data_IF_644215134591
#
_entry.id   IF_644215134591
#
_cell.length_a   1.000
_cell.length_b   1.000
_cell.length_c   1.000
_cell.angle_alpha   90.00
_cell.angle_beta   90.00
_cell.angle_gamma   90.00
#
_symmetry.space_group_name_H-M   'P 1'
#
loop_
_entity.id
_entity.type
_entity.pdbx_description
1 polymer ?
#
# COMPACT_ATOMS: atom_id res chain seq x y z
N UNK A 1 14.14 65.21 -20.38
CA UNK A 1 14.25 64.52 -18.95
C UNK A 1 13.70 63.57 -18.46
N UNK A 2 14.50 62.34 -18.50
CA UNK A 2 13.93 61.52 -17.45
C UNK A 2 12.57 60.46 -18.20
N UNK A 3 12.78 59.46 -19.20
CA UNK A 3 13.42 58.41 -19.34
C UNK A 3 12.50 57.59 -17.87
N UNK A 4 11.73 56.90 -18.07
CA UNK A 4 11.67 55.80 -17.20
C UNK A 4 10.44 54.99 -17.39
N UNK A 5 10.50 53.84 -18.72
CA UNK A 5 10.60 52.88 -18.64
C UNK A 5 10.63 52.10 -17.55
N UNK A 6 8.52 51.71 -17.15
CA UNK A 6 9.07 50.34 -16.02
C UNK A 6 8.75 49.45 -16.68
N UNK A 7 10.20 48.79 -16.95
CA UNK A 7 10.23 47.95 -17.49
C UNK A 7 10.45 46.43 -16.02
N UNK A 8 9.12 46.01 -15.72
CA UNK A 8 9.21 45.11 -14.47
C UNK A 8 8.94 43.59 -14.84
N UNK A 9 9.30 43.61 -15.84
CA UNK A 9 9.47 41.83 -15.56
C UNK A 9 11.08 41.62 -16.00
N UNK A 10 11.87 40.55 -15.40
CA UNK A 10 11.20 39.84 -14.64
C UNK A 10 12.41 39.61 -13.45
N UNK A 11 11.98 38.89 -12.36
CA UNK A 11 12.56 38.23 -11.26
C UNK A 11 12.18 36.84 -10.19
N UNK A 12 12.43 36.09 -10.55
CA UNK A 12 12.76 34.97 -10.23
C UNK A 12 11.17 33.37 -10.13
N UNK A 13 11.19 32.92 -10.96
CA UNK A 13 11.50 31.74 -11.27
C UNK A 13 11.53 30.78 -10.09
N UNK A 14 10.48 29.37 -10.07
CA UNK A 14 10.79 28.64 -8.77
C UNK A 14 10.03 28.49 -7.52
N UNK A 15 8.74 29.46 -7.24
CA UNK A 15 8.69 28.31 -6.00
C UNK A 15 7.59 27.01 -6.67
N UNK A 16 8.73 26.48 -7.94
CA UNK A 16 8.18 24.83 -7.85
C UNK A 16 7.80 24.70 -5.93
N UNK A 17 6.87 24.86 -5.92
CA UNK A 17 5.83 24.07 -4.95
C UNK A 17 5.97 22.60 -5.53
N UNK A 18 7.30 22.17 -4.79
CA UNK A 18 6.78 20.35 -4.89
C UNK A 18 5.39 20.26 -3.76
N UNK A 19 4.19 20.13 -4.93
CA UNK A 19 2.81 19.73 -4.99
C UNK A 19 3.53 18.12 -4.46
N UNK A 20 3.92 18.14 -3.34
CA UNK A 20 3.73 16.51 -2.85
C UNK A 20 2.71 15.79 -3.40
N UNK A 21 2.58 14.83 -4.46
CA UNK A 21 1.59 14.54 -5.11
C UNK A 21 1.52 13.21 -3.42
N UNK A 22 0.81 13.82 -2.59
CA UNK A 22 0.38 12.71 -1.47
C UNK A 22 -0.61 11.49 -2.37
N UNK A 23 -0.19 10.50 -1.81
CA UNK A 23 -0.82 9.50 -2.65
C UNK A 23 -2.56 9.96 -2.71
N UNK A 24 -2.73 9.49 -3.86
CA UNK A 24 -4.45 10.10 -4.04
C UNK A 24 -5.35 8.99 -4.05
N UNK A 25 -6.70 9.26 -3.41
CA UNK A 25 -7.48 8.10 -3.00
C UNK A 25 -7.77 6.87 -4.10
N UNK A 26 -8.06 7.61 -5.55
CA UNK A 26 -7.80 6.43 -6.36
C UNK A 26 -6.32 5.30 -6.27
N UNK A 27 -5.83 6.09 -6.06
CA UNK A 27 -4.21 5.20 -6.10
C UNK A 27 -4.46 4.32 -5.10
N UNK A 28 -4.71 4.31 -3.50
CA UNK A 28 -5.01 3.70 -2.61
C UNK A 28 -6.39 2.68 -2.93
N UNK A 29 -7.26 2.81 -3.47
CA UNK A 29 -7.96 2.10 -3.83
C UNK A 29 -7.77 1.34 -5.35
N UNK A 30 -6.77 1.38 -5.99
CA UNK A 30 -6.22 0.46 -6.89
C UNK A 30 -5.58 -0.60 -6.17
N UNK A 31 -4.67 0.28 -4.94
CA UNK A 31 -3.58 -0.95 -4.50
C UNK A 31 -4.41 -1.81 -3.80
N UNK A 32 -5.87 -1.20 -3.04
CA UNK A 32 -6.12 -2.26 -2.07
C UNK A 32 -7.15 -2.89 -2.85
N UNK A 33 -7.45 -3.01 -4.20
CA UNK A 33 -7.97 -3.88 -5.28
C UNK A 33 -6.70 -4.71 -5.58
N UNK A 34 -5.34 -4.00 -6.16
CA UNK A 34 -4.40 -5.41 -5.91
C UNK A 34 -3.87 -6.15 -5.27
N UNK A 35 -3.84 -5.16 -3.99
CA UNK A 35 -3.41 -6.52 -3.15
C UNK A 35 -4.56 -7.09 -2.41
N UNK A 36 -5.51 -6.70 -2.54
CA UNK A 36 -6.73 -7.96 -2.02
C UNK A 36 -6.99 -8.54 -3.23
N UNK A 37 -6.99 -8.70 -4.29
CA UNK A 37 -7.33 -9.57 -5.57
C UNK A 37 -5.58 -10.65 -5.41
N UNK A 38 -4.34 -9.93 -5.32
CA UNK A 38 -3.05 -10.85 -5.32
C UNK A 38 -3.30 -11.68 -3.62
N UNK A 39 -3.76 -11.01 -3.01
CA UNK A 39 -4.12 -11.90 -1.91
C UNK A 39 -4.88 -12.96 -1.51
N UNK A 40 -6.26 -12.98 -2.06
CA UNK A 40 -6.83 -14.40 -2.38
C UNK A 40 -6.30 -15.60 -3.10
N UNK A 41 -5.51 -14.69 -4.67
CA UNK A 41 -4.49 -15.70 -5.42
C UNK A 41 -3.49 -16.37 -4.43
N UNK A 42 -2.98 -15.53 -3.40
CA UNK A 42 -2.17 -16.54 -2.41
C UNK A 42 -2.78 -17.22 -1.52
N UNK A 43 -3.88 -16.91 -0.76
CA UNK A 43 -4.70 -17.82 -0.20
C UNK A 43 -4.91 -19.41 -0.69
N UNK A 44 -5.59 -19.11 -1.63
CA UNK A 44 -5.75 -20.43 -2.21
C UNK A 44 -5.17 -21.63 -3.08
N UNK A 45 -3.18 -20.46 -3.63
CA UNK A 45 -1.98 -21.24 -4.03
C UNK A 45 -1.81 -21.74 -2.31
N UNK A 46 -1.56 -21.36 -1.54
CA UNK A 46 -1.14 -21.66 -0.27
C UNK A 46 -1.88 -23.04 0.20
N UNK A 47 -3.38 -22.76 0.24
CA UNK A 47 -4.00 -24.00 0.51
C UNK A 47 -3.83 -25.61 -0.68
N UNK A 48 -3.77 -25.09 -1.96
CA UNK A 48 -3.68 -25.88 -3.12
C UNK A 48 -1.92 -26.62 -2.43
N UNK A 49 -0.92 -25.85 -2.59
CA UNK A 49 0.24 -26.24 -1.98
C UNK A 49 0.37 -27.08 -0.83
N UNK A 50 -0.76 -26.51 0.23
CA UNK A 50 -0.53 -27.25 1.58
C UNK A 50 -1.16 -28.80 1.27
N UNK A 51 -2.12 -28.94 -0.10
CA UNK A 51 -3.06 -30.20 0.59
C UNK A 51 -2.29 -31.23 -0.72
N UNK A 52 -1.66 -30.73 -1.85
CA UNK A 52 -0.50 -31.28 -2.91
C UNK A 52 0.53 -31.61 -2.42
N UNK A 53 1.87 -30.96 -1.18
CA UNK A 53 2.73 -31.67 -0.62
C UNK A 53 2.89 -33.05 -0.36
N UNK A 54 3.45 -33.35 -1.03
CA UNK A 54 4.13 -35.11 -0.32
C UNK A 54 4.48 -35.46 1.09
N UNK A 55 4.64 -33.86 1.64
CA UNK A 55 5.41 -33.84 3.24
C UNK A 55 4.16 -33.80 4.04
N UNK A 56 3.54 -35.12 4.36
CA UNK A 56 2.30 -34.58 5.13
C UNK A 56 2.39 -33.28 6.42
N UNK A 57 1.02 -32.92 6.55
CA UNK A 57 0.61 -32.23 7.36
C UNK A 57 1.50 -32.42 9.05
N UNK A 58 2.57 -31.35 9.05
CA UNK A 58 2.98 -30.38 10.45
C UNK A 58 2.86 -29.14 10.60
N UNK A 59 2.00 -28.96 11.07
CA UNK A 59 1.70 -28.05 12.37
C UNK A 59 0.43 -27.71 12.51
N UNK A 60 -0.89 -28.07 12.92
CA UNK A 60 -1.54 -26.99 13.40
C UNK A 60 -0.87 -26.76 14.85
N UNK A 61 -0.74 -25.23 14.58
CA UNK A 61 0.11 -25.29 16.00
C UNK A 61 -1.84 -24.26 16.57
N UNK A 62 -2.11 -25.07 17.55
CA UNK A 62 -2.97 -24.68 18.37
C UNK A 62 -3.31 -23.09 18.35
N UNK A 63 -3.37 -21.94 18.32
CA UNK A 63 -3.27 -20.61 19.02
C UNK A 63 -4.57 -20.17 18.82
N UNK A 64 -5.69 -20.53 19.89
CA UNK A 64 -6.35 -19.85 20.69
C UNK A 64 -6.78 -20.43 22.00
N UNK A 65 -6.20 -19.64 22.61
CA UNK A 65 -5.97 -19.87 24.35
C UNK A 65 -7.56 -20.09 24.77
N UNK A 66 -8.18 -20.85 25.05
CA UNK A 66 -9.20 -20.98 25.95
C UNK A 66 -9.79 -22.18 26.56
N UNK A 67 -8.38 -22.80 27.60
CA UNK A 67 -8.94 -23.60 28.52
C UNK A 67 -7.96 -22.97 29.84
N UNK A 68 -9.13 -22.22 30.67
CA UNK A 68 -9.05 -22.23 32.15
C UNK A 68 -10.74 -21.57 32.24
N UNK A 69 -11.49 -21.89 33.18
CA UNK A 69 -11.27 -22.33 34.49
C UNK A 69 -12.22 -24.33 34.44
N UNK A 70 -11.71 -24.89 35.13
CA UNK A 70 -12.33 -26.32 35.94
C UNK A 70 -13.55 -25.76 36.12
N UNK A 71 -14.31 -26.83 36.75
CA UNK A 71 -15.43 -27.56 37.01
C UNK A 71 -15.72 -26.44 38.79
#
# INVERSE_FOLDING_TARGET
>A
MTNIDVYIAPSTAIERASTVKMITDAQLYSLAIFLGSAAMLLIVLYHFLEVNSEDHAVQEKPKVAANKVKA
#
